data_IF_008423419277
#
_entry.id   IF_008423419277
#
_cell.length_a   1.000
_cell.length_b   1.000
_cell.length_c   1.000
_cell.angle_alpha   90.00
_cell.angle_beta   90.00
_cell.angle_gamma   90.00
#
_symmetry.space_group_name_H-M   'P 1'
#
loop_
_entity.id
_entity.type
_entity.pdbx_description
1 polymer ?
#
# COMPACT_ATOMS: atom_id res chain seq x y z
N UNK A 1 -8.29 -13.90 17.87
CA UNK A 1 -8.20 -12.46 17.34
C UNK A 1 -6.55 -12.45 16.62
N UNK A 2 -7.03 -11.28 15.69
CA UNK A 2 -5.71 -10.61 14.86
C UNK A 2 -4.92 -10.03 15.73
N UNK A 3 -3.87 -9.56 15.88
CA UNK A 3 -2.69 -9.28 16.63
C UNK A 3 -1.94 -7.81 15.87
N UNK A 4 -1.81 -8.55 14.58
CA UNK A 4 -0.91 -7.61 13.60
C UNK A 4 -1.46 -7.79 11.98
N UNK A 5 -2.01 -6.35 11.88
CA UNK A 5 -2.22 -6.28 10.68
C UNK A 5 -1.92 -5.65 9.50
N UNK A 6 -1.23 -5.82 8.36
CA UNK A 6 -1.38 -5.14 7.71
C UNK A 6 -2.15 -4.45 6.47
N UNK A 7 -2.59 -3.23 6.52
CA UNK A 7 -3.16 -2.52 5.83
C UNK A 7 -2.71 -1.46 4.69
N UNK A 8 -2.27 -2.52 3.42
CA UNK A 8 -2.08 -1.30 2.09
C UNK A 8 -3.03 -0.10 2.08
N UNK A 9 -2.10 0.65 1.40
CA UNK A 9 -2.75 2.13 1.12
C UNK A 9 -1.55 2.46 -0.42
N UNK A 10 -2.60 3.31 -1.29
CA UNK A 10 -1.81 4.20 -1.76
C UNK A 10 -2.10 6.05 -1.76
N UNK A 11 -2.60 6.25 -0.71
CA UNK A 11 -3.24 7.49 -0.51
C UNK A 11 -4.34 8.20 -0.98
N UNK A 12 -4.95 7.30 -2.03
CA UNK A 12 -5.85 7.63 -2.71
C UNK A 12 -7.39 7.40 -1.22
N UNK A 13 -8.43 8.03 -1.91
CA UNK A 13 -9.69 8.33 -0.69
C UNK A 13 -10.32 6.71 -0.56
N UNK A 14 -10.29 6.12 -1.29
CA UNK A 14 -11.18 4.70 -1.04
C UNK A 14 -9.68 3.70 -0.53
N UNK A 15 -8.32 3.89 -0.43
CA UNK A 15 -7.67 3.66 0.33
C UNK A 15 -7.60 4.06 1.44
N UNK A 16 -7.74 5.87 2.04
CA UNK A 16 -8.44 6.36 3.06
C UNK A 16 -9.01 5.66 3.65
N UNK A 17 -10.20 5.81 3.30
CA UNK A 17 -11.23 4.90 3.97
C UNK A 17 -10.94 3.28 4.89
N UNK A 18 -10.18 2.79 4.23
CA UNK A 18 -10.02 1.44 4.37
C UNK A 18 -8.97 1.46 5.82
N UNK A 19 -8.00 2.69 5.39
CA UNK A 19 -7.09 2.70 6.56
C UNK A 19 -7.81 3.09 7.71
N UNK A 20 -8.90 3.93 7.62
CA UNK A 20 -9.57 4.78 8.61
C UNK A 20 -10.43 3.27 9.41
N UNK A 21 -11.00 2.56 8.20
CA UNK A 21 -11.75 1.44 9.20
C UNK A 21 -11.50 0.43 9.68
N UNK A 22 -9.99 0.25 9.33
CA UNK A 22 -9.07 -1.43 9.17
C UNK A 22 -8.20 -0.55 10.68
N UNK A 23 -8.03 0.41 11.12
CA UNK A 23 -7.20 0.99 12.15
C UNK A 23 -7.99 0.93 13.35
N UNK A 24 -9.38 1.56 12.94
CA UNK A 24 -10.66 1.33 14.38
C UNK A 24 -10.89 -0.68 14.58
N UNK A 25 -11.00 -1.07 13.61
CA UNK A 25 -11.10 -2.64 13.19
C UNK A 25 -9.18 -2.71 14.62
N UNK A 26 -8.16 -2.74 14.39
CA UNK A 26 -7.05 -2.83 14.96
C UNK A 26 -6.93 -2.63 16.22
N UNK A 27 -7.68 -1.29 16.75
CA UNK A 27 -8.35 -0.68 18.20
C UNK A 27 -9.00 -1.78 18.62
N UNK A 28 -10.13 -2.37 18.33
CA UNK A 28 -11.10 -3.29 18.75
C UNK A 28 -10.31 -4.59 19.42
N UNK A 29 -9.89 -5.25 17.95
CA UNK A 29 -8.91 -6.17 18.23
C UNK A 29 -7.53 -6.11 19.41
N UNK A 30 -7.43 -4.81 19.48
CA UNK A 30 -6.04 -4.64 20.36
C UNK A 30 -4.63 -5.07 19.55
N UNK A 31 -4.97 -4.88 18.40
CA UNK A 31 -3.76 -5.69 17.39
C UNK A 31 -3.07 -4.09 16.84
N UNK A 32 -1.69 -4.35 16.49
CA UNK A 32 -0.68 -3.36 16.05
C UNK A 32 -1.39 -3.30 14.22
N UNK A 33 -0.77 -2.17 13.91
CA UNK A 33 -0.74 -2.17 11.98
C UNK A 33 0.43 -1.93 11.81
N UNK A 34 0.72 -2.47 10.45
CA UNK A 34 1.65 -2.46 9.66
C UNK A 34 0.99 -1.59 8.22
N UNK A 35 1.22 -0.19 8.16
CA UNK A 35 0.74 0.99 6.84
C UNK A 35 2.18 -0.22 6.13
N UNK A 36 1.63 -0.19 4.77
CA UNK A 36 2.23 -0.89 3.69
C UNK A 36 2.05 0.23 2.44
N UNK A 37 2.98 0.46 1.48
CA UNK A 37 2.41 1.56 0.18
C UNK A 37 3.83 0.52 -0.63
N UNK A 38 3.00 0.15 -2.08
CA UNK A 38 4.00 0.20 -2.52
C UNK A 38 4.00 0.83 -4.29
N UNK A 39 5.08 1.03 -4.82
CA UNK A 39 5.81 1.94 -5.58
C UNK A 39 6.09 1.57 -6.92
N UNK A 40 5.90 1.93 -8.26
CA UNK A 40 6.39 1.77 -9.30
C UNK A 40 7.57 1.56 -9.54
N UNK A 41 8.18 0.35 -9.54
CA UNK A 41 9.81 0.40 -10.33
C UNK A 41 10.45 1.52 -11.32
N UNK A 42 11.57 1.65 -11.21
CA UNK A 42 12.43 3.01 -12.09
C UNK A 42 11.80 2.31 -13.86
N UNK A 43 11.25 2.97 -14.79
CA UNK A 43 11.36 2.21 -16.02
C UNK A 43 12.27 3.32 -16.59
N UNK A 44 13.01 2.74 -17.42
CA UNK A 44 14.09 3.37 -18.38
C UNK A 44 13.21 4.00 -19.72
N UNK A 45 13.69 5.35 -19.90
CA UNK A 45 13.13 6.16 -20.98
C UNK A 45 12.76 5.25 -22.78
N UNK A 46 11.95 5.07 -22.72
CA UNK A 46 11.45 4.52 -23.95
C UNK A 46 12.13 5.17 -25.51
N UNK A 47 12.44 4.84 -26.29
CA UNK A 47 12.63 5.40 -27.38
C UNK A 47 11.73 6.58 -27.74
N UNK A 48 10.91 6.15 -27.35
CA UNK A 48 9.38 7.18 -27.82
C UNK A 48 9.67 8.40 -26.97
N UNK A 49 9.65 8.43 -25.48
CA UNK A 49 10.58 9.40 -24.84
C UNK A 49 11.32 10.39 -24.82
N UNK A 50 12.05 9.32 -25.27
CA UNK A 50 13.63 10.10 -26.09
C UNK A 50 13.45 11.22 -27.49
N UNK A 51 12.60 10.28 -28.43
CA UNK A 51 12.35 11.20 -29.46
C UNK A 51 11.57 12.59 -29.34
N UNK A 52 10.73 12.57 -28.29
CA UNK A 52 10.11 13.55 -27.69
C UNK A 52 10.46 14.27 -26.81
N UNK A 53 11.75 14.39 -26.51
CA UNK A 53 12.59 14.89 -25.67
C UNK A 53 11.66 15.22 -24.41
N UNK A 54 11.39 14.13 -23.83
CA UNK A 54 10.75 14.15 -22.27
C UNK A 54 12.15 14.45 -21.17
N UNK A 55 12.11 14.93 -20.30
CA UNK A 55 12.94 14.90 -19.20
C UNK A 55 13.29 13.36 -18.52
N UNK A 56 14.75 13.30 -18.68
CA UNK A 56 15.14 11.85 -18.38
C UNK A 56 15.85 11.90 -16.88
N UNK A 57 14.80 11.22 -16.26
CA UNK A 57 15.18 11.24 -14.72
C UNK A 57 16.53 9.63 -14.80
N UNK A 58 16.92 9.99 -13.37
CA UNK A 58 17.91 9.00 -13.17
C UNK A 58 17.23 7.83 -12.42
N UNK A 59 17.98 6.65 -12.19
CA UNK A 59 17.82 5.71 -11.14
C UNK A 59 17.48 6.02 -10.15
N UNK A 60 18.85 6.51 -9.08
CA UNK A 60 18.64 7.40 -8.06
C UNK A 60 17.61 8.68 -8.13
N UNK A 61 17.53 9.58 -8.77
CA UNK A 61 16.30 10.60 -8.28
C UNK A 61 15.15 9.67 -8.13
N UNK A 62 14.62 8.89 -9.00
CA UNK A 62 13.43 8.30 -8.74
C UNK A 62 13.59 7.83 -7.87
N UNK A 63 14.52 6.87 -7.44
CA UNK A 63 14.43 6.26 -5.95
C UNK A 63 13.94 7.07 -5.30
N UNK A 64 14.75 7.91 -4.94
CA UNK A 64 14.50 9.15 -3.60
C UNK A 64 12.94 9.77 -4.18
N UNK A 65 12.69 10.00 -5.38
CA UNK A 65 11.29 10.73 -5.47
C UNK A 65 10.27 9.55 -4.81
N UNK A 66 10.60 8.46 -5.17
CA UNK A 66 9.60 7.51 -5.18
C UNK A 66 9.43 7.49 -3.41
N UNK A 67 10.41 7.24 -2.72
CA UNK A 67 10.89 6.84 -1.50
C UNK A 67 10.11 8.42 -0.45
N UNK A 68 10.42 9.30 -0.83
CA UNK A 68 9.60 10.52 -0.49
C UNK A 68 8.30 10.67 -0.79
N UNK A 69 7.57 10.53 -2.18
CA UNK A 69 6.17 10.11 -2.09
C UNK A 69 5.18 8.92 -1.04
N UNK A 70 6.37 7.78 -1.16
CA UNK A 70 5.58 6.48 -0.28
C UNK A 70 5.84 7.28 1.50
N UNK A 71 6.46 7.70 1.77
CA UNK A 71 6.43 8.48 3.02
C UNK A 71 5.51 9.44 3.43
N UNK A 72 5.08 10.24 2.30
CA UNK A 72 3.51 10.86 2.47
C UNK A 72 2.41 10.89 2.60
N UNK A 73 2.49 9.50 1.41
CA UNK A 73 1.39 8.35 1.97
C UNK A 73 1.53 8.02 2.73
N UNK A 74 2.67 7.07 3.87
CA UNK A 74 2.88 6.40 5.13
C UNK A 74 2.53 7.49 6.11
N UNK A 75 2.60 8.49 6.03
CA UNK A 75 2.62 9.43 7.31
C UNK A 75 0.78 9.85 7.79
N UNK A 76 0.37 10.24 6.42
CA UNK A 76 -0.69 10.08 6.05
C UNK A 76 -1.74 8.80 6.81
N UNK A 77 -1.41 7.84 7.00
CA UNK A 77 -1.71 6.95 7.02
C UNK A 77 -1.62 6.89 8.95
N UNK A 78 -0.52 7.00 9.16
CA UNK A 78 -0.09 7.01 10.79
C UNK A 78 -0.96 8.36 11.23
N UNK A 79 -0.86 9.07 10.42
CA UNK A 79 -1.45 10.32 11.30
C UNK A 79 -2.87 9.56 11.96
N UNK A 80 -3.91 8.61 11.25
CA UNK A 80 -5.39 8.30 11.69
C UNK A 80 -4.78 7.42 12.78
N UNK A 81 -3.73 6.30 12.77
CA UNK A 81 -3.28 5.49 14.32
C UNK A 81 -2.63 5.84 15.31
N UNK A 82 -2.33 7.04 15.02
CA UNK A 82 -2.11 8.06 16.24
C UNK A 82 -3.34 8.67 16.84
N UNK A 83 -3.71 9.46 16.04
CA UNK A 83 -5.48 9.73 16.61
C UNK A 83 -6.17 8.41 17.16
N UNK A 84 -6.47 7.33 16.82
CA UNK A 84 -6.84 6.02 17.26
C UNK A 84 -6.70 5.59 18.64
N UNK A 85 -5.07 5.93 19.19
CA UNK A 85 -4.24 5.22 19.84
C UNK A 85 -3.95 3.91 19.16
N UNK A 86 -3.84 3.75 18.19
CA UNK A 86 -3.20 2.36 17.65
C UNK A 86 -1.69 2.33 17.54
N UNK A 87 -0.95 0.90 17.96
CA UNK A 87 0.72 0.72 17.62
C UNK A 87 0.69 0.43 16.22
N UNK A 88 1.44 1.25 15.62
CA UNK A 88 1.63 0.69 14.20
C UNK A 88 3.46 1.43 13.39
N UNK A 89 3.39 0.54 12.62
CA UNK A 89 4.71 0.28 11.75
C UNK A 89 4.45 0.99 10.56
N UNK A 90 5.34 1.77 9.58
CA UNK A 90 5.50 1.65 8.57
C UNK A 90 6.88 1.08 7.61
N UNK A 91 6.02 0.77 6.17
CA UNK A 91 7.11 -0.04 5.37
C UNK A 91 6.95 0.51 3.63
N UNK A 92 7.29 0.43 2.71
CA UNK A 92 7.41 0.12 1.52
C UNK A 92 8.00 -0.59 0.37
N UNK A 93 7.76 -0.55 -0.71
CA UNK A 93 8.79 -1.33 -1.52
C UNK A 93 8.16 -0.40 -2.41
N UNK A 94 9.73 -0.34 -3.65
CA UNK A 94 9.36 -0.44 -5.47
C UNK A 94 9.30 -1.56 -5.97
N UNK A 95 8.66 -2.06 -6.72
CA UNK A 95 7.90 -3.45 -7.02
C UNK A 95 6.78 -3.30 -8.83
N UNK A 96 7.20 -4.03 -9.31
CA UNK A 96 6.19 -4.63 -10.75
C UNK A 96 4.83 -5.38 -9.90
N UNK A 97 4.64 -5.82 -9.04
CA UNK A 97 3.66 -6.63 -8.82
C UNK A 97 3.57 -5.78 -7.55
N UNK A 98 2.52 -5.40 -7.18
CA UNK A 98 2.16 -4.66 -5.92
C UNK A 98 1.25 -5.68 -4.91
N UNK A 99 0.75 -6.80 -5.46
CA UNK A 99 0.07 -8.01 -4.70
C UNK A 99 1.00 -8.59 -4.02
N UNK A 100 1.91 -8.91 -4.23
CA UNK A 100 3.57 -9.59 -4.44
C UNK A 100 3.90 -9.12 -3.18
N UNK A 101 4.45 -7.77 -2.91
CA UNK A 101 4.75 -6.95 -2.50
C UNK A 101 4.13 -7.16 -0.90
N UNK A 102 2.53 -6.95 -0.72
CA UNK A 102 2.20 -6.84 0.05
C UNK A 102 2.20 -8.42 0.93
N UNK A 103 2.05 -9.37 0.11
CA UNK A 103 2.22 -10.28 0.85
C UNK A 103 3.30 -10.86 1.14
N UNK A 104 4.72 -10.41 0.61
CA UNK A 104 5.73 -10.13 1.01
C UNK A 104 5.82 -9.75 2.08
N UNK A 105 5.84 -8.17 2.39
CA UNK A 105 5.66 -7.43 3.48
C UNK A 105 4.74 -8.10 4.59
N UNK A 106 3.51 -8.31 4.43
CA UNK A 106 3.26 -9.46 5.74
C UNK A 106 3.99 -10.23 6.47
N UNK A 107 4.28 -11.36 5.52
CA UNK A 107 5.12 -12.31 5.83
C UNK A 107 6.22 -12.02 6.87
N UNK A 108 7.09 -10.92 5.97
CA UNK A 108 8.30 -10.14 6.60
C UNK A 108 7.97 -9.64 7.93
N UNK A 109 6.91 -9.18 8.06
CA UNK A 109 6.45 -8.50 9.55
C UNK A 109 5.74 -9.23 10.51
N UNK A 110 5.51 -10.35 10.20
CA UNK A 110 4.94 -11.11 10.66
C UNK A 110 3.30 -10.85 10.80
N UNK A 111 2.17 -10.43 10.41
CA UNK A 111 1.09 -10.15 10.19
C UNK A 111 0.40 -11.59 9.83
N UNK A 112 -0.63 -11.34 10.77
CA UNK A 112 -1.54 -12.37 10.86
C UNK A 112 -3.03 -12.27 10.16
N UNK A 113 -2.78 -10.90 9.57
CA UNK A 113 -4.24 -10.68 9.13
C UNK A 113 -3.61 -9.04 7.72
N UNK A 114 -4.61 -9.58 6.72
CA UNK A 114 -4.49 -8.16 5.67
C UNK A 114 -5.83 -7.59 5.62
N UNK A 115 -5.79 -6.33 5.70
CA UNK A 115 -7.12 -5.09 5.48
C UNK A 115 -7.07 -4.17 4.46
N UNK A 116 -8.10 -5.20 3.27
CA UNK A 116 -7.88 -3.95 2.20
C UNK A 116 -9.04 -3.52 1.43
N UNK A 117 -9.17 -2.42 0.92
CA UNK A 117 -9.83 -2.09 0.13
C UNK A 117 -10.53 -2.52 -1.12
N UNK A 118 -11.22 -2.96 -1.45
CA UNK A 118 -11.95 -3.16 -2.59
C UNK A 118 -11.99 -1.95 -3.46
N UNK A 119 -12.09 -2.38 -4.89
CA UNK A 119 -12.40 -1.14 -6.13
C UNK A 119 -12.89 0.18 -5.30
N UNK A 120 -12.23 0.86 -5.71
CA UNK A 120 -12.78 2.15 -5.56
C UNK A 120 -14.13 2.38 -7.13
N UNK A 121 -15.30 2.96 -6.57
CA UNK A 121 -16.43 3.90 -7.92
C UNK A 121 -15.54 4.74 -8.84
N UNK A 122 -14.65 5.27 -9.21
CA UNK A 122 -14.37 6.18 -10.31
C UNK A 122 -13.14 5.80 -10.31
N UNK A 123 -13.02 5.63 -12.17
CA UNK A 123 -12.22 5.36 -12.76
C UNK A 123 -11.12 6.05 -12.79
N UNK A 124 -10.22 6.19 -12.13
CA UNK A 124 -9.14 6.79 -11.84
C UNK A 124 -8.80 5.29 -11.97
N UNK A 125 -7.28 4.73 -12.50
CA UNK A 125 -6.88 3.78 -13.02
C UNK A 125 -5.81 3.47 -11.54
N UNK A 126 -6.43 3.01 -10.59
CA UNK A 126 -5.45 2.80 -9.16
C UNK A 126 -5.41 1.82 -9.94
N UNK A 127 -3.28 1.95 -9.96
CA UNK A 127 -2.85 0.76 -10.47
C UNK A 127 -2.80 -0.50 -9.39
N UNK A 128 -3.49 -0.18 -8.59
CA UNK A 128 -3.50 -1.32 -7.26
C UNK A 128 -4.78 -1.51 -7.00
N UNK A 129 -6.05 -1.33 -7.62
CA UNK A 129 -7.11 -1.40 -7.37
C UNK A 129 -8.05 -2.70 -8.27
N UNK A 130 -8.66 -3.76 -7.71
CA UNK A 130 -9.55 -4.59 -8.21
C UNK A 130 -8.30 -5.85 -8.27
N UNK A 131 -7.51 -5.52 -9.81
CA UNK A 131 -6.82 -7.10 -9.74
C UNK A 131 -5.77 -7.12 -8.68
N UNK A 132 -5.39 -6.08 -7.85
CA UNK A 132 -4.31 -6.53 -6.71
C UNK A 132 -5.06 -7.30 -5.65
N UNK A 133 -6.11 -6.60 -5.15
CA UNK A 133 -7.07 -7.55 -4.51
C UNK A 133 -7.40 -8.93 -4.36
N UNK A 134 -8.10 -9.19 -5.45
CA UNK A 134 -7.92 -10.75 -6.42
C UNK A 134 -6.64 -11.42 -5.88
N UNK A 135 -5.64 -10.65 -6.53
CA UNK A 135 -4.24 -11.99 -6.82
C UNK A 135 -3.75 -12.14 -5.32
N UNK A 136 -4.08 -10.62 -4.48
CA UNK A 136 -4.15 -11.33 -2.70
C UNK A 136 -4.80 -12.21 -2.19
N UNK A 137 -6.20 -11.87 -2.55
CA UNK A 137 -6.89 -13.27 -2.38
C UNK A 137 -7.00 -14.62 -2.45
N UNK A 138 -6.13 -14.65 -3.68
CA UNK A 138 -6.25 -15.88 -4.29
C UNK A 138 -4.77 -16.55 -4.26
N UNK A 139 -3.57 -16.05 -3.52
CA UNK A 139 -2.32 -16.08 -3.79
C UNK A 139 -1.56 -16.41 -2.15
N UNK A 140 -2.38 -15.50 -1.06
CA UNK A 140 -2.13 -15.79 0.18
C UNK A 140 -2.96 -16.37 1.06
N UNK A 141 -2.07 -17.37 2.30
CA UNK A 141 -2.63 -18.13 2.99
C UNK A 141 -3.07 -17.09 4.86
N UNK A 142 -2.41 -15.51 4.05
CA UNK A 142 -2.95 -14.71 5.55
C UNK A 142 -4.15 -14.38 5.30
N UNK A 143 -4.93 -15.00 6.76
CA UNK A 143 -6.45 -14.05 6.24
C UNK A 143 -6.92 -12.76 5.99
N UNK A 144 -7.58 -12.34 4.93
CA UNK A 144 -7.78 -11.05 4.51
C UNK A 144 -9.27 -10.61 4.60
N UNK A 145 -9.34 -9.59 4.95
CA UNK A 145 -10.81 -8.66 4.94
C UNK A 145 -10.57 -7.83 3.73
N UNK A 146 -11.89 -7.59 2.97
CA UNK A 146 -11.98 -6.80 1.94
C UNK A 146 -13.13 -5.76 2.62
N UNK A 147 -12.87 -4.28 2.39
CA UNK A 147 -13.23 -2.99 2.83
C UNK A 147 -14.30 -2.13 1.60
N UNK A 148 -15.11 -2.16 1.69
CA UNK A 148 -16.67 -2.15 0.67
C UNK A 148 -16.70 -0.54 0.32
#
# INVERSE_FOLDING_TARGET
MYKHILIPTDGSEVAEKAVEAGTNYAREANAKVLFFTAMPEYQPPSEGDLLAHKPITSVFQYEKDAGKAAQTILDKAAAAAKEAKVSFETDFALCDQPYQAIIDAAKRHGCDAIFMASHGRSGIPAWWYGSQTREVLTRTDIPTLVYR
#
